data_IF_790910021479
#
_entry.id   IF_790910021479
#
_cell.length_a   1.000
_cell.length_b   1.000
_cell.length_c   1.000
_cell.angle_alpha   90.00
_cell.angle_beta   90.00
_cell.angle_gamma   90.00
#
_symmetry.space_group_name_H-M   'P 1'
#
loop_
_entity.id
_entity.type
_entity.pdbx_description
1 polymer ?
#
# COMPACT_ATOMS: atom_id res chain seq x y z
N UNK A 1 -3.42 26.43 40.02
CA UNK A 1 -1.86 25.93 39.84
C UNK A 1 -1.76 24.91 40.50
N UNK A 2 -1.79 23.74 39.30
CA UNK A 2 -1.46 22.46 39.59
C UNK A 2 -0.04 22.11 39.40
N UNK A 3 1.29 22.15 40.90
CA UNK A 3 2.30 21.88 40.91
C UNK A 3 2.54 20.39 39.90
N UNK A 4 3.25 20.64 38.78
CA UNK A 4 3.62 19.21 38.32
C UNK A 4 4.83 19.48 38.84
N UNK A 5 4.55 17.72 39.56
CA UNK A 5 5.42 16.86 39.97
C UNK A 5 5.95 16.17 38.94
N UNK A 6 7.06 16.51 38.86
CA UNK A 6 8.27 16.02 37.45
C UNK A 6 9.09 14.47 37.86
N UNK A 7 8.83 13.70 37.38
CA UNK A 7 9.38 12.16 37.40
C UNK A 7 10.33 12.41 38.13
N UNK A 8 10.75 11.36 39.08
CA UNK A 8 11.84 11.59 40.08
C UNK A 8 12.80 10.72 39.16
N UNK A 9 12.71 9.99 38.14
CA UNK A 9 13.68 9.53 37.13
C UNK A 9 14.48 10.70 36.47
N UNK A 10 14.39 11.93 36.26
CA UNK A 10 14.83 13.29 35.81
C UNK A 10 15.99 13.71 36.90
N UNK A 11 15.69 13.51 37.84
CA UNK A 11 17.04 13.79 39.37
C UNK A 11 17.75 12.27 39.33
N UNK A 12 17.97 11.62 39.14
CA UNK A 12 18.96 10.37 39.34
C UNK A 12 20.15 10.26 38.20
N UNK A 13 19.96 11.13 37.15
CA UNK A 13 21.33 10.98 36.22
C UNK A 13 22.14 12.15 36.96
N UNK A 14 21.94 13.42 37.55
CA UNK A 14 23.09 14.04 38.41
C UNK A 14 23.81 13.47 39.45
N UNK A 15 23.80 12.79 39.60
CA UNK A 15 24.49 11.96 40.87
C UNK A 15 25.36 10.89 40.82
N UNK A 16 25.55 10.58 39.83
CA UNK A 16 26.30 9.22 39.30
C UNK A 16 27.30 10.00 38.74
N UNK A 17 28.47 10.48 39.48
CA UNK A 17 30.07 11.02 39.03
C UNK A 17 30.81 9.94 38.67
N UNK A 18 30.08 8.73 37.82
CA UNK A 18 30.92 8.08 37.31
C UNK A 18 30.28 8.40 35.80
N UNK A 19 30.47 9.51 35.29
CA UNK A 19 30.35 9.70 33.99
C UNK A 19 31.72 8.83 33.01
N UNK A 20 31.62 8.19 33.35
CA UNK A 20 32.63 7.25 32.26
C UNK A 20 32.77 8.18 30.86
N UNK A 21 33.77 8.47 30.33
CA UNK A 21 34.07 9.04 29.16
C UNK A 21 33.08 8.73 28.02
N UNK A 22 32.06 9.82 27.63
CA UNK A 22 31.49 9.26 26.31
C UNK A 22 31.84 9.23 25.36
N UNK A 23 33.31 8.67 24.71
CA UNK A 23 34.08 8.33 24.10
C UNK A 23 34.57 7.57 23.35
N UNK A 24 33.94 5.96 24.28
CA UNK A 24 34.16 4.88 23.82
C UNK A 24 32.74 3.76 23.92
N UNK A 25 31.18 4.56 23.49
CA UNK A 25 30.55 3.58 22.81
C UNK A 25 31.05 3.59 21.32
N UNK A 26 31.07 1.96 20.95
CA UNK A 26 31.71 1.99 19.73
C UNK A 26 30.45 2.00 18.68
N UNK A 27 30.78 2.90 17.88
CA UNK A 27 29.71 2.80 16.67
C UNK A 27 29.04 1.91 16.15
N UNK A 28 29.93 0.79 15.98
CA UNK A 28 29.06 -0.66 15.56
C UNK A 28 27.78 -0.66 16.33
N UNK A 29 27.44 -0.59 18.10
CA UNK A 29 26.12 -1.16 18.58
C UNK A 29 25.40 -0.05 18.02
N UNK A 30 25.73 1.12 17.99
CA UNK A 30 24.64 2.41 17.99
C UNK A 30 23.89 2.17 15.79
N UNK A 31 24.72 1.45 15.46
CA UNK A 31 24.27 0.93 13.88
C UNK A 31 23.01 -0.23 14.05
N UNK A 32 24.04 -0.98 15.06
CA UNK A 32 22.96 -2.53 14.73
C UNK A 32 21.63 -1.89 15.93
N UNK A 33 21.94 -1.16 16.57
CA UNK A 33 20.27 -0.38 17.42
C UNK A 33 19.30 -0.08 16.26
N UNK A 34 19.96 1.31 15.23
CA UNK A 34 18.77 1.65 14.32
C UNK A 34 18.90 0.67 13.31
N UNK A 35 19.38 -0.53 13.05
CA UNK A 35 19.32 -1.09 12.16
C UNK A 35 17.80 -2.65 12.71
N UNK A 36 18.00 -2.71 13.49
CA UNK A 36 16.90 -3.35 14.92
C UNK A 36 15.92 -2.62 14.66
N UNK A 37 15.77 -1.22 14.66
CA UNK A 37 14.60 -0.16 14.86
C UNK A 37 13.99 -0.38 13.55
N UNK A 38 14.82 -0.20 12.58
CA UNK A 38 14.25 -0.26 10.98
C UNK A 38 13.37 -1.38 10.56
N UNK A 39 14.02 -2.69 11.20
CA UNK A 39 13.48 -3.65 10.99
C UNK A 39 12.29 -4.07 11.77
N UNK A 40 11.95 -3.30 12.92
CA UNK A 40 10.66 -3.39 13.69
C UNK A 40 9.27 -2.16 13.10
N UNK A 41 10.39 -1.39 12.61
CA UNK A 41 9.09 -0.40 11.53
C UNK A 41 8.65 -1.03 10.35
N UNK A 42 9.52 -1.82 9.55
CA UNK A 42 9.31 -2.42 8.21
C UNK A 42 8.36 -3.72 8.62
N UNK A 43 8.66 -4.31 10.06
CA UNK A 43 7.45 -4.91 9.89
C UNK A 43 6.32 -4.86 10.73
N UNK A 44 6.03 -3.49 11.33
CA UNK A 44 4.85 -2.90 11.72
C UNK A 44 4.20 -2.47 10.92
N UNK A 45 4.80 -1.70 9.29
CA UNK A 45 4.07 -1.06 8.35
C UNK A 45 3.33 -2.24 7.46
N UNK A 46 4.16 -3.65 7.71
CA UNK A 46 3.92 -5.14 6.65
C UNK A 46 2.29 -5.58 7.48
N UNK A 47 2.35 -5.40 8.91
CA UNK A 47 1.44 -5.73 9.38
C UNK A 47 -0.11 -4.98 8.96
N UNK A 48 0.20 -3.20 9.37
CA UNK A 48 -0.58 -2.52 8.66
C UNK A 48 -1.35 -2.89 7.41
N UNK A 49 -0.35 -2.80 6.22
CA UNK A 49 -0.85 -3.40 4.80
C UNK A 49 -2.04 -4.42 4.75
N UNK A 50 -1.22 -5.24 6.00
CA UNK A 50 -1.98 -6.87 5.59
C UNK A 50 -3.57 -6.82 6.45
N UNK A 51 -3.59 -6.00 7.46
CA UNK A 51 -4.71 -5.37 8.35
C UNK A 51 -5.79 -4.71 7.40
N UNK A 52 -5.15 -3.93 6.99
CA UNK A 52 -5.71 -3.12 5.60
C UNK A 52 -6.52 -3.76 4.52
N UNK A 53 -5.24 -4.86 3.97
CA UNK A 53 -6.42 -5.85 3.14
C UNK A 53 -7.00 -6.65 3.35
N UNK A 54 -7.55 -7.41 4.28
CA UNK A 54 -8.15 -8.06 5.29
C UNK A 54 -9.57 -7.07 5.09
N UNK A 55 -9.21 -5.61 5.84
CA UNK A 55 -10.41 -5.09 6.29
C UNK A 55 -11.62 -4.84 4.50
N UNK A 56 -10.15 -4.11 3.86
CA UNK A 56 -11.23 -3.85 2.50
C UNK A 56 -11.58 -5.08 1.94
N UNK A 57 -10.92 -6.45 2.05
CA UNK A 57 -11.74 -7.91 1.95
C UNK A 57 -13.14 -7.87 2.07
N UNK A 58 -13.33 -8.02 3.63
CA UNK A 58 -14.25 -7.84 4.48
C UNK A 58 -16.00 -7.26 4.19
N UNK A 59 -15.15 -5.69 4.08
CA UNK A 59 -15.97 -4.73 3.62
C UNK A 59 -16.86 -5.37 2.37
N UNK A 60 -15.97 -5.59 1.36
CA UNK A 60 -16.55 -5.72 0.17
C UNK A 60 -17.49 -7.51 0.28
N UNK A 61 -17.04 -7.86 1.31
CA UNK A 61 -17.74 -9.29 1.05
C UNK A 61 -19.32 -8.84 2.02
N UNK A 62 -19.25 -8.06 2.72
CA UNK A 62 -20.16 -7.48 3.59
C UNK A 62 -21.25 -6.55 2.56
N UNK A 63 -20.76 -5.68 1.61
CA UNK A 63 -21.36 -5.17 0.59
C UNK A 63 -22.29 -6.25 -0.60
N UNK A 64 -21.44 -7.27 -0.62
CA UNK A 64 -22.09 -8.39 -1.14
C UNK A 64 -23.05 -9.09 -0.86
N UNK A 65 -23.28 -9.40 0.81
CA UNK A 65 -23.94 -10.25 0.77
C UNK A 65 -25.54 -8.97 1.66
N UNK A 66 -25.10 -7.92 1.73
CA UNK A 66 -25.86 -6.72 1.29
C UNK A 66 -27.06 -6.54 0.25
N UNK A 67 -26.27 -6.17 -0.70
CA UNK A 67 -26.90 -6.83 -2.16
C UNK A 67 -27.93 -7.42 -2.35
N UNK A 68 -27.46 -9.36 -2.06
CA UNK A 68 -28.11 -10.21 -2.13
C UNK A 68 -29.41 -10.01 -1.26
N UNK A 69 -29.37 -9.69 -0.11
CA UNK A 69 -30.76 -9.55 0.56
C UNK A 69 -31.72 -8.39 0.14
N UNK A 70 -31.05 -7.20 -0.07
CA UNK A 70 -31.54 -6.26 -0.95
C UNK A 70 -32.72 -6.39 -2.36
N UNK A 71 -31.99 -7.62 -3.41
CA UNK A 71 -32.48 -8.19 -4.16
C UNK A 71 -33.36 -9.22 -3.69
N UNK A 72 -32.96 -9.83 -2.74
CA UNK A 72 -34.10 -10.74 -2.51
C UNK A 72 -35.62 -10.15 -2.10
N UNK A 73 -35.17 -9.41 -1.48
CA UNK A 73 -36.56 -8.24 -0.26
C UNK A 73 -37.23 -7.98 -2.06
N UNK A 74 -36.52 -7.14 -3.10
CA UNK A 74 -37.28 -6.80 -3.93
C UNK A 74 -37.90 -7.61 -4.98
N UNK A 75 -37.62 -8.95 -5.58
CA UNK A 75 -37.70 -10.13 -5.86
C UNK A 75 -39.36 -10.74 -4.84
N UNK A 76 -39.63 -10.35 -3.98
CA UNK A 76 -40.52 -11.01 -2.67
C UNK A 76 -41.70 -10.02 -2.75
N UNK A 77 -41.34 -8.24 -3.37
CA UNK A 77 -42.11 -7.40 -3.35
C UNK A 77 -42.85 -7.50 -5.05
N UNK A 78 -42.34 -8.19 -5.70
CA UNK A 78 -42.84 -8.12 -7.28
C UNK A 78 -43.72 -9.08 -7.53
N UNK A 79 -43.56 -10.35 -6.71
CA UNK A 79 -44.44 -11.60 -6.66
C UNK A 79 -45.87 -11.12 -5.87
N UNK A 80 -45.96 -10.66 -5.19
CA UNK A 80 -47.06 -10.25 -4.15
C UNK A 80 -47.73 -9.10 -5.35
N UNK A 81 -47.64 -8.30 -6.27
CA UNK A 81 -47.82 -7.51 -6.88
C UNK A 81 -48.45 -8.43 -8.14
N UNK A 82 -47.83 -9.48 -8.76
CA UNK A 82 -48.44 -9.97 -9.48
C UNK A 82 -49.23 -10.98 -9.48
N UNK A 83 -49.47 -11.40 -7.98
CA UNK A 83 -50.53 -12.08 -7.56
C UNK A 83 -52.29 -11.57 -7.24
N UNK A 84 -51.75 -10.05 -7.34
CA UNK A 84 -52.97 -8.91 -6.84
C UNK A 84 -53.16 -8.39 -8.27
N UNK A 85 -53.04 -8.79 -9.30
CA UNK A 85 -52.71 -8.08 -10.57
C UNK A 85 -53.96 -9.37 -10.75
N UNK A 86 -53.37 -10.51 -11.04
CA UNK A 86 -53.73 -12.08 -11.24
C UNK A 86 -55.50 -12.38 -10.92
N UNK A 87 -55.54 -11.22 -9.41
CA UNK A 87 -56.80 -11.32 -8.73
C UNK A 87 -58.08 -10.92 -9.40
N UNK A 88 -57.59 -9.93 -10.42
CA UNK A 88 -59.15 -8.95 -10.80
C UNK A 88 -58.78 -9.00 -12.53
N UNK A 89 -58.33 -10.40 -13.05
CA UNK A 89 -58.51 -11.07 -14.30
C UNK A 89 -59.83 -11.80 -13.98
N UNK A 90 -59.11 -12.66 -13.06
CA UNK A 90 -60.52 -13.62 -13.19
C UNK A 90 -61.33 -13.61 -12.60
N UNK A 91 -62.10 -12.49 -12.26
CA UNK A 91 -63.54 -12.16 -12.36
C UNK A 91 -64.46 -11.70 -13.39
N UNK A 92 -63.74 -11.43 -14.59
CA UNK A 92 -64.02 -11.06 -16.38
C UNK A 92 -63.94 -12.35 -17.09
N UNK A 93 -63.42 -13.62 -16.37
CA UNK A 93 -63.47 -14.86 -17.50
C UNK A 93 -64.33 -15.91 -16.98
N UNK A 94 -65.35 -15.80 -16.16
CA UNK A 94 -66.39 -16.52 -15.88
C UNK A 94 -67.13 -16.17 -17.48
N UNK A 95 -66.95 -16.86 -18.29
CA UNK A 95 -67.62 -16.18 -19.22
C UNK A 95 -67.91 -16.99 -20.42
N UNK A 96 -66.91 -18.28 -20.94
CA UNK A 96 -67.26 -19.16 -22.01
C UNK A 96 -66.62 -20.81 -21.75
N UNK A 97 -68.21 -21.49 -22.01
CA UNK A 97 -67.70 -22.93 -21.63
C UNK A 97 -66.90 -23.63 -22.63
N UNK A 98 -66.12 -24.87 -22.35
CA UNK A 98 -66.11 -25.81 -23.63
C UNK A 98 -65.38 -26.44 -24.74
N UNK A 99 -64.15 -26.46 -24.57
CA UNK A 99 -63.92 -28.06 -25.31
C UNK A 99 -62.72 -28.32 -25.17
N UNK A 100 -62.43 -29.87 -24.24
CA UNK A 100 -62.23 -31.23 -25.05
C UNK A 100 -60.55 -31.47 -25.63
N UNK A 101 -59.95 -32.44 -24.64
CA UNK A 101 -59.33 -33.42 -24.98
C UNK A 101 -57.32 -32.92 -24.47
N UNK A 102 -57.33 -34.36 -24.92
CA UNK A 102 -56.37 -34.64 -23.21
C UNK A 102 -54.81 -35.03 -23.92
N UNK A 103 -53.72 -35.07 -23.25
CA UNK A 103 -52.55 -36.16 -23.73
C UNK A 103 -51.15 -35.56 -22.58
N UNK A 104 -50.36 -35.90 -21.80
CA UNK A 104 -49.53 -37.04 -21.58
C UNK A 104 -48.73 -36.42 -20.23
N UNK A 105 -48.80 -37.43 -19.21
CA UNK A 105 -47.79 -37.87 -18.47
C UNK A 105 -46.12 -38.19 -19.02
N UNK A 106 -45.24 -37.48 -18.85
CA UNK A 106 -43.66 -37.91 -18.39
C UNK A 106 -43.62 -38.02 -17.31
N UNK A 107 -43.10 -38.33 -16.24
CA UNK A 107 -42.99 -38.99 -15.14
C UNK A 107 -41.04 -39.19 -14.77
N UNK A 108 -40.73 -37.96 -14.84
CA UNK A 108 -39.33 -38.16 -14.78
C UNK A 108 -39.12 -37.99 -13.12
N UNK A 109 -38.87 -38.84 -12.08
CA UNK A 109 -38.35 -38.64 -10.61
C UNK A 109 -37.17 -38.98 -10.36
N UNK A 110 -36.69 -37.80 -10.56
CA UNK A 110 -35.12 -36.97 -9.83
C UNK A 110 -34.93 -36.41 -8.61
N UNK A 111 -35.39 -36.59 -7.73
CA UNK A 111 -34.92 -35.87 -6.20
C UNK A 111 -33.39 -36.13 -6.21
N UNK A 112 -32.73 -34.98 -6.35
CA UNK A 112 -31.67 -35.33 -5.76
C UNK A 112 -31.62 -33.69 -5.20
N UNK A 113 -30.87 -34.30 -4.06
CA UNK A 113 -31.16 -33.00 -2.46
C UNK A 113 -30.17 -32.63 -2.65
N UNK A 114 -30.05 -31.38 -2.29
CA UNK A 114 -29.04 -30.53 -2.61
C UNK A 114 -28.15 -31.10 -1.04
N UNK A 115 -27.01 -31.41 -0.78
CA UNK A 115 -26.95 -31.45 1.08
C UNK A 115 -25.80 -29.78 0.77
N UNK A 116 -26.05 -29.16 1.71
CA UNK A 116 -25.85 -28.00 2.34
C UNK A 116 -24.42 -28.53 2.79
N UNK A 117 -23.16 -27.45 2.15
CA UNK A 117 -22.49 -27.61 3.11
C UNK A 117 -22.32 -26.89 4.57
N UNK A 118 -21.72 -28.05 5.49
CA UNK A 118 -21.09 -27.66 6.66
C UNK A 118 -20.45 -26.36 6.28
N UNK A 119 -20.48 -25.02 6.61
CA UNK A 119 -19.52 -24.05 7.07
C UNK A 119 -19.21 -24.52 9.11
N UNK A 120 -17.42 -24.83 8.67
CA UNK A 120 -16.55 -24.61 10.11
C UNK A 120 -17.01 -23.37 10.78
N UNK A 121 -17.46 -23.33 11.55
CA UNK A 121 -17.10 -22.11 12.54
C UNK A 121 -15.95 -21.98 12.78
N UNK A 122 -15.01 -20.39 12.64
CA UNK A 122 -14.18 -20.05 13.12
C UNK A 122 -13.98 -20.08 14.95
N UNK A 123 -12.79 -20.43 15.23
CA UNK A 123 -12.45 -20.79 16.53
C UNK A 123 -12.09 -19.39 17.19
N UNK A 124 -12.72 -18.54 17.64
CA UNK A 124 -12.16 -17.22 18.03
C UNK A 124 -10.82 -17.62 19.39
N UNK A 125 -9.91 -17.15 18.66
CA UNK A 125 -8.39 -17.09 19.56
C UNK A 125 -8.66 -15.43 19.90
N UNK A 126 -8.43 -15.20 21.38
CA UNK A 126 -8.48 -13.93 22.00
C UNK A 126 -6.79 -13.84 21.78
N UNK A 127 -6.61 -12.14 21.48
CA UNK A 127 -5.30 -12.03 21.49
C UNK A 127 -5.65 -10.75 22.68
N UNK A 128 -4.61 -11.14 23.34
CA UNK A 128 -4.74 -10.52 24.58
C UNK A 128 -3.79 -9.16 23.90
N UNK A 129 -4.48 -7.73 24.08
CA UNK A 129 -3.46 -6.57 23.65
C UNK A 129 -2.89 -5.61 24.95
N UNK A 130 -1.56 -5.72 24.83
CA UNK A 130 -0.84 -4.72 26.13
C UNK A 130 -0.15 -3.66 25.10
N UNK A 131 -0.79 -2.51 25.28
CA UNK A 131 -0.55 -1.26 25.85
C UNK A 131 0.52 -0.67 25.09
N UNK A 132 0.29 0.73 24.54
CA UNK A 132 0.93 1.58 25.18
C UNK A 132 2.28 2.32 24.82
N UNK A 133 2.69 2.56 23.57
CA UNK A 133 3.77 3.65 23.94
C UNK A 133 3.28 4.62 22.95
N UNK A 134 3.27 6.09 23.20
CA UNK A 134 2.49 7.38 23.20
C UNK A 134 4.01 8.35 22.42
N UNK A 135 3.88 9.25 21.94
CA UNK A 135 4.20 10.55 21.76
C UNK A 135 5.84 10.95 21.10
N UNK A 136 5.93 11.11 19.92
CA UNK A 136 5.55 12.59 19.08
C UNK A 136 7.08 13.60 20.27
N UNK A 137 7.74 13.37 19.43
CA UNK A 137 7.93 14.76 18.66
C UNK A 137 8.94 16.06 18.89
N UNK A 138 10.07 16.32 18.05
CA UNK A 138 10.69 17.53 17.98
C UNK A 138 11.36 18.45 19.52
N UNK A 139 12.72 18.97 19.38
CA UNK A 139 13.47 20.11 19.32
C UNK A 139 14.36 20.02 18.94
N UNK A 140 15.49 20.07 18.34
CA UNK A 140 15.52 21.81 17.47
C UNK A 140 17.20 22.21 18.20
N UNK A 141 18.70 22.24 18.38
CA UNK A 141 19.35 22.28 19.00
C UNK A 141 20.51 22.60 17.85
N UNK A 142 21.00 23.63 17.49
CA UNK A 142 22.26 24.04 16.53
C UNK A 142 23.53 23.33 17.02
N UNK A 143 23.73 22.73 15.93
CA UNK A 143 25.08 21.84 15.56
C UNK A 143 26.02 22.51 16.12
N UNK A 144 26.94 22.15 17.03
CA UNK A 144 28.51 22.37 17.15
C UNK A 144 29.30 22.24 16.43
N UNK A 145 30.38 23.18 16.18
CA UNK A 145 31.13 23.14 15.24
C UNK A 145 31.76 22.17 15.26
N UNK A 146 32.24 20.42 15.93
CA UNK A 146 32.85 19.56 15.96
C UNK A 146 31.82 18.47 15.14
N UNK A 147 30.50 18.61 15.45
CA UNK A 147 29.47 18.15 14.82
C UNK A 147 29.52 18.87 13.61
N UNK A 148 29.70 19.98 12.76
CA UNK A 148 29.86 20.41 11.62
C UNK A 148 30.91 19.60 11.05
N UNK A 149 32.16 19.49 11.31
CA UNK A 149 33.23 18.87 10.67
C UNK A 149 32.86 17.31 10.35
N UNK A 150 32.45 16.65 11.37
CA UNK A 150 31.82 15.70 11.24
C UNK A 150 30.95 15.07 10.76
N UNK A 151 29.96 16.43 10.24
CA UNK A 151 28.51 15.82 8.97
C UNK A 151 29.48 16.45 7.75
N UNK A 152 30.64 16.76 7.73
CA UNK A 152 31.04 17.13 6.41
C UNK A 152 31.76 15.90 5.81
N UNK A 153 32.08 14.90 6.84
CA UNK A 153 32.64 13.53 6.73
C UNK A 153 31.33 12.51 6.77
N UNK A 154 30.12 12.45 6.88
CA UNK A 154 28.78 11.93 7.05
C UNK A 154 28.21 12.07 5.61
N UNK A 155 28.13 13.59 5.29
CA UNK A 155 27.76 13.56 3.68
C UNK A 155 28.37 12.56 2.14
N UNK A 156 29.36 11.82 2.68
CA UNK A 156 29.73 10.86 1.82
C UNK A 156 29.22 9.33 1.88
N UNK A 157 27.88 9.47 2.02
CA UNK A 157 26.84 8.68 0.95
C UNK A 157 27.64 7.83 0.24
N UNK A 158 28.20 6.61 0.78
CA UNK A 158 29.59 5.62 -0.14
C UNK A 158 28.79 5.69 -1.69
N UNK A 159 29.36 6.34 -2.60
CA UNK A 159 29.52 6.18 -3.83
C UNK A 159 28.48 4.52 -4.45
N UNK A 160 28.87 3.33 -3.64
CA UNK A 160 28.77 2.58 -4.54
C UNK A 160 27.06 2.54 -3.60
N UNK A 161 26.73 2.95 -2.47
CA UNK A 161 25.10 2.70 -2.27
C UNK A 161 24.37 2.99 -3.52
N UNK A 162 24.87 4.51 -3.56
CA UNK A 162 23.70 4.81 -4.69
C UNK A 162 24.32 4.19 -5.87
N UNK A 163 25.32 3.73 -6.57
CA UNK A 163 24.93 2.84 -7.76
C UNK A 163 24.40 1.59 -7.26
N UNK A 164 23.92 1.09 -6.50
CA UNK A 164 23.07 -0.06 -5.80
C UNK A 164 22.17 0.04 -6.16
N UNK A 165 21.57 1.46 -5.66
CA UNK A 165 20.17 1.99 -5.61
C UNK A 165 19.80 1.86 -6.94
N UNK A 166 20.31 2.83 -7.72
CA UNK A 166 20.36 3.54 -9.25
C UNK A 166 19.63 1.79 -10.37
N UNK A 167 21.17 0.98 -9.64
CA UNK A 167 20.39 -0.20 -10.51
C UNK A 167 19.48 -1.08 -10.04
N UNK A 168 18.97 -1.06 -8.92
CA UNK A 168 17.40 -1.33 -8.32
C UNK A 168 16.52 -0.45 -9.32
N UNK A 169 16.54 0.47 -8.87
CA UNK A 169 15.79 1.42 -9.34
C UNK A 169 15.68 1.18 -11.05
N UNK A 170 16.32 1.20 -11.97
CA UNK A 170 16.23 0.84 -13.42
C UNK A 170 15.63 -0.70 -13.89
N UNK A 171 16.46 -1.87 -12.54
CA UNK A 171 16.08 -3.09 -12.55
C UNK A 171 14.16 -3.50 -12.55
N UNK A 172 13.63 -2.43 -11.86
CA UNK A 172 12.24 -2.13 -11.38
C UNK A 172 11.57 -1.60 -12.62
N UNK A 173 12.15 -0.65 -13.23
CA UNK A 173 11.82 0.25 -14.20
C UNK A 173 11.44 -0.43 -15.77
N UNK A 174 12.34 -1.58 -15.64
CA UNK A 174 12.77 -2.32 -17.15
C UNK A 174 11.82 -3.37 -17.04
N UNK A 175 11.58 -4.12 -15.28
CA UNK A 175 10.90 -5.12 -15.04
C UNK A 175 9.19 -4.71 -15.51
N UNK A 176 8.97 -3.72 -14.85
CA UNK A 176 7.38 -2.80 -14.80
C UNK A 176 7.33 -2.45 -16.52
N UNK A 177 8.06 -1.84 -17.05
CA UNK A 177 7.71 -1.91 -18.75
C UNK A 177 7.62 -3.08 -19.59
N UNK A 178 8.58 -4.20 -19.52
CA UNK A 178 8.46 -5.36 -19.77
C UNK A 178 6.99 -6.20 -19.49
N UNK A 179 6.59 -6.27 -18.38
CA UNK A 179 5.21 -6.47 -18.00
C UNK A 179 4.58 -5.76 -19.13
N UNK A 180 4.46 -4.44 -19.13
CA UNK A 180 3.36 -3.86 -19.67
C UNK A 180 3.49 -4.42 -21.43
N UNK A 181 4.42 -4.57 -21.62
CA UNK A 181 4.79 -4.38 -23.49
C UNK A 181 4.04 -6.15 -23.05
N UNK A 182 4.43 -6.82 -22.53
CA UNK A 182 4.03 -8.69 -22.53
C UNK A 182 2.24 -8.28 -22.17
N UNK A 183 1.81 -7.43 -21.83
CA UNK A 183 -0.07 -7.36 -21.89
C UNK A 183 -0.02 -6.48 -23.07
N UNK A 184 0.53 -5.86 -23.75
CA UNK A 184 0.40 -5.09 -25.04
C UNK A 184 0.25 -6.61 -26.19
N UNK A 185 1.37 -7.37 -25.77
CA UNK A 185 1.34 -8.36 -27.21
C UNK A 185 0.52 -9.16 -26.79
N UNK A 186 -0.04 -9.67 -25.62
CA UNK A 186 -1.11 -10.72 -25.43
C UNK A 186 -2.55 -9.96 -26.21
N UNK A 187 -2.44 -8.96 -26.24
CA UNK A 187 -3.73 -7.66 -26.15
C UNK A 187 -3.48 -8.58 -28.16
N UNK A 188 -2.88 -8.22 -28.73
CA UNK A 188 -2.20 -8.23 -30.20
C UNK A 188 -2.51 -9.69 -30.74
N UNK A 189 -1.91 -10.76 -29.63
CA UNK A 189 -2.12 -12.31 -30.08
C UNK A 189 -3.70 -12.70 -29.98
N UNK A 190 -4.68 -11.81 -29.09
CA UNK A 190 -5.65 -12.23 -29.08
C UNK A 190 -6.28 -11.51 -30.30
N UNK A 191 -5.97 -10.78 -30.49
CA UNK A 191 -6.89 -9.87 -31.82
C UNK A 191 -6.32 -10.98 -33.30
N UNK A 192 -5.27 -10.83 -33.54
CA UNK A 192 -4.73 -12.16 -34.04
C UNK A 192 -5.85 -13.20 -34.16
N UNK A 193 -5.97 -14.00 -33.17
CA UNK A 193 -6.69 -15.30 -33.02
C UNK A 193 -8.09 -14.47 -32.99
N UNK A 194 -8.68 -13.64 -33.87
CA UNK A 194 -10.03 -13.40 -33.76
C UNK A 194 -10.64 -13.28 -32.59
N UNK A 195 -10.16 -13.16 -31.38
CA UNK A 195 -11.04 -12.94 -30.18
C UNK A 195 -11.41 -11.80 -30.17
N UNK A 196 -12.95 -11.12 -30.32
CA UNK A 196 -13.29 -9.75 -29.84
C UNK A 196 -12.98 -9.42 -28.57
N UNK A 197 -12.01 -8.30 -28.45
CA UNK A 197 -11.40 -7.87 -27.14
C UNK A 197 -12.58 -6.65 -26.93
N UNK A 198 -13.10 -6.48 -25.60
CA UNK A 198 -13.88 -5.25 -24.99
C UNK A 198 -12.69 -3.76 -25.59
N UNK A 199 -13.33 -2.90 -26.08
CA UNK A 199 -12.82 -1.52 -26.49
C UNK A 199 -12.12 -1.16 -24.81
N UNK A 200 -12.89 -0.93 -23.60
CA UNK A 200 -12.49 -0.49 -22.44
C UNK A 200 -11.20 -1.11 -22.42
N UNK A 201 -11.40 -2.46 -22.15
CA UNK A 201 -9.59 -3.19 -22.02
C UNK A 201 -8.62 -2.55 -22.60
N UNK A 202 -9.26 -2.77 -23.99
CA UNK A 202 -8.04 -2.18 -25.07
C UNK A 202 -7.12 -0.95 -24.82
N UNK A 203 -8.57 0.42 -24.46
CA UNK A 203 -8.30 1.99 -24.25
C UNK A 203 -7.21 1.51 -22.73
N UNK A 204 -7.72 0.37 -21.53
CA UNK A 204 -7.08 1.17 -20.47
C UNK A 204 -5.62 -0.01 -20.44
N UNK A 205 -5.40 -1.14 -21.36
CA UNK A 205 -4.04 -1.29 -21.62
C UNK A 205 -2.66 -0.17 -22.29
N UNK A 206 -3.77 0.82 -22.94
CA UNK A 206 -2.85 1.21 -23.38
C UNK A 206 -2.71 2.56 -22.75
N UNK A 207 -3.40 3.13 -21.87
CA UNK A 207 -3.46 4.03 -20.56
C UNK A 207 -2.43 4.06 -19.77
N UNK A 208 -2.70 2.87 -19.21
CA UNK A 208 -1.31 1.98 -18.51
C UNK A 208 -0.16 1.78 -19.08
N UNK A 209 0.42 1.64 -20.61
CA UNK A 209 1.58 1.62 -21.02
C UNK A 209 2.03 2.75 -21.01
N UNK A 210 0.88 3.66 -21.29
CA UNK A 210 1.67 4.95 -21.36
C UNK A 210 1.89 5.68 -19.90
N UNK A 211 1.28 5.73 -19.30
CA UNK A 211 1.41 5.96 -17.94
C UNK A 211 2.96 5.35 -17.36
N UNK A 212 3.35 4.25 -17.27
CA UNK A 212 4.66 3.42 -17.28
C UNK A 212 5.60 4.14 -17.39
N UNK A 213 5.65 4.74 -19.01
CA UNK A 213 6.56 5.08 -19.92
C UNK A 213 6.57 6.68 -19.72
N UNK A 214 5.46 7.02 -19.39
CA UNK A 214 5.77 8.37 -18.82
C UNK A 214 6.17 8.89 -17.39
N UNK A 215 6.37 7.94 -16.39
CA UNK A 215 6.72 7.46 -15.03
C UNK A 215 8.11 7.28 -15.49
N UNK A 216 8.38 6.45 -16.16
CA UNK A 216 9.84 5.82 -16.32
C UNK A 216 10.61 7.27 -16.81
N UNK A 217 10.04 8.24 -17.76
CA UNK A 217 10.74 9.17 -18.44
C UNK A 217 11.58 10.07 -17.23
N UNK A 218 10.05 10.74 -16.64
CA UNK A 218 10.16 11.52 -15.26
C UNK A 218 11.07 11.01 -14.59
N UNK A 219 11.01 10.14 -13.96
CA UNK A 219 12.14 9.67 -13.34
C UNK A 219 13.62 9.52 -13.49
N UNK A 220 13.55 9.24 -14.72
CA UNK A 220 14.99 9.11 -15.69
C UNK A 220 15.97 10.77 -15.91
N UNK A 221 14.45 11.73 -15.90
CA UNK A 221 15.06 13.32 -15.90
C UNK A 221 15.36 13.41 -14.59
N UNK A 222 14.68 13.14 -13.72
CA UNK A 222 15.12 13.85 -12.14
C UNK A 222 16.27 12.91 -11.88
N UNK A 223 16.77 12.08 -12.22
CA UNK A 223 17.87 11.50 -11.79
C UNK A 223 19.26 11.97 -12.18
N UNK A 224 18.61 12.51 -13.84
CA UNK A 224 20.05 13.02 -14.84
C UNK A 224 20.16 14.17 -13.98
N UNK A 225 18.85 15.02 -13.41
CA UNK A 225 19.13 16.16 -12.92
C UNK A 225 19.95 16.51 -11.99
N UNK A 226 19.59 15.10 -11.00
CA UNK A 226 20.49 15.12 -9.83
C UNK A 226 21.58 14.92 -10.17
N UNK A 227 21.98 14.05 -10.97
CA UNK A 227 23.38 13.82 -11.04
C UNK A 227 24.13 14.95 -11.83
N UNK A 228 23.61 15.96 -12.65
CA UNK A 228 24.11 17.26 -13.14
C UNK A 228 24.65 18.09 -11.26
N UNK A 229 23.62 18.43 -10.58
CA UNK A 229 23.71 19.03 -9.36
C UNK A 229 25.06 18.67 -8.72
N UNK A 230 25.04 16.91 -8.02
CA UNK A 230 26.26 16.33 -7.69
C UNK A 230 27.46 16.72 -8.57
N UNK A 231 27.09 16.42 -10.03
CA UNK A 231 28.71 16.65 -10.64
C UNK A 231 29.06 18.24 -10.56
N UNK A 232 28.36 19.34 -10.36
CA UNK A 232 28.18 20.75 -10.72
C UNK A 232 28.84 21.43 -9.18
N UNK A 233 28.09 20.44 -7.76
CA UNK A 233 28.95 21.22 -6.59
C UNK A 233 30.42 20.08 -6.25
N UNK A 234 30.53 18.96 -6.88
CA UNK A 234 32.02 18.46 -7.22
C UNK A 234 33.05 19.21 -7.84
N UNK A 235 33.22 19.71 -9.34
CA UNK A 235 33.26 20.48 -10.26
C UNK A 235 34.03 22.02 -8.84
N UNK A 236 32.85 22.35 -8.46
CA UNK A 236 33.51 23.58 -6.92
C UNK A 236 34.33 23.46 -6.60
N UNK A 237 34.17 22.16 -6.09
CA UNK A 237 35.56 21.46 -4.80
C UNK A 237 36.97 20.98 -5.42
N UNK A 238 37.05 20.83 -6.69
CA UNK A 238 38.16 20.78 -7.45
C UNK A 238 38.84 22.66 -7.87
N UNK A 239 37.59 23.49 -8.05
CA UNK A 239 38.33 24.68 -8.38
C UNK A 239 39.33 25.71 -7.73
N UNK A 240 39.43 25.28 -6.44
CA UNK A 240 39.80 25.61 -5.47
C UNK A 240 39.14 26.29 -4.14
N UNK A 241 39.02 25.60 -3.28
CA UNK A 241 38.60 26.53 -2.05
C UNK A 241 39.45 28.38 -2.24
N UNK A 242 38.31 29.20 -2.17
CA UNK A 242 38.06 30.64 -1.60
C UNK A 242 40.16 29.95 -0.59
N UNK A 243 41.13 30.80 -1.41
CA UNK A 243 42.30 31.10 -0.53
C UNK A 243 42.00 32.35 0.03
N UNK A 244 41.65 31.20 1.47
CA UNK A 244 41.45 32.40 2.36
C UNK A 244 42.59 32.84 2.70
N UNK A 245 43.33 34.37 2.26
CA UNK A 245 44.78 34.81 2.50
C UNK A 245 44.64 35.42 3.81
N UNK A 246 45.62 34.63 4.14
CA UNK A 246 46.08 34.88 5.79
C UNK A 246 46.74 36.39 6.09
N UNK A 247 46.47 37.37 5.29
CA UNK A 247 47.26 38.67 5.10
C UNK A 247 46.75 39.47 6.11
N UNK A 248 46.08 39.45 7.42
CA UNK A 248 45.96 39.97 8.56
C UNK A 248 46.82 39.59 9.59
N UNK A 249 47.46 39.47 9.30
CA UNK A 249 48.99 39.60 10.62
C UNK A 249 48.91 41.22 11.36
N UNK A 250 48.36 41.77 12.04
CA UNK A 250 48.56 43.08 12.83
C UNK A 250 49.95 43.02 13.07
N UNK A 251 50.40 44.52 12.86
CA UNK A 251 51.81 44.68 13.23
C UNK A 251 52.53 45.22 14.59
#
# INVERSE_FOLDING_TARGET
MTDLLLPTHILGWKTSDEVDCMEDIPVRHYWQACDQERTQHESRYQELLDAEWVAASCKRAEDATQAVREAQEKAKGKEKEKEKEKGKEKEKEKGKEKEAGPSRSTKGKGKEVPKTPKKPTPKKSSCEVPSESEEEMMMQTNPSPAYISSRRRRSHACPRTARRCLRQLEQKAAADSAAADTRVLQLLELKSKGVEIPVDLEKRVQVEHGLVQSTLKEHTEDITKWMDEIQAHMAWTKNGLPRISNDDSPP
#
